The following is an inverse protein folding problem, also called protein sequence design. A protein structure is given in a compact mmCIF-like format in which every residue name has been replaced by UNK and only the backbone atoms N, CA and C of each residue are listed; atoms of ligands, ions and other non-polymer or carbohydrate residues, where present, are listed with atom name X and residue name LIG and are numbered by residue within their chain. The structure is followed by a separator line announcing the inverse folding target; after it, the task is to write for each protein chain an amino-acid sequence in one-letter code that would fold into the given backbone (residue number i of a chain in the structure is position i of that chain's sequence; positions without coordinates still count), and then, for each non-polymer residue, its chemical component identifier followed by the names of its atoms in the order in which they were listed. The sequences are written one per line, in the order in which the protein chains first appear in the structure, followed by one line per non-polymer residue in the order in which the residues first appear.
data_IF_602967481683
#
_entry.id   IF_602967481683
#
_cell.length_a   1.000
_cell.length_b   1.000
_cell.length_c   1.000
_cell.angle_alpha   90.00
_cell.angle_beta   90.00
_cell.angle_gamma   90.00
#
_symmetry.space_group_name_H-M   'P 1'
#
loop_
_entity.id
_entity.type
_entity.pdbx_description
1 polymer ?
#
# COMPACT_ATOMS: atom_id res chain seq x y z
N UNK A 1 21.54 -28.08 20.42
CA UNK A 1 21.77 -28.85 19.24
C UNK A 1 20.68 -28.29 18.29
N UNK A 2 21.52 -27.45 17.56
CA UNK A 2 21.88 -28.20 16.04
C UNK A 2 20.74 -28.44 15.40
N UNK A 3 20.30 -28.21 13.88
CA UNK A 3 21.22 -27.68 12.74
C UNK A 3 19.88 -27.11 11.99
N UNK A 4 20.07 -26.09 11.64
CA UNK A 4 20.59 -26.05 10.34
C UNK A 4 21.05 -24.64 9.73
N UNK A 5 22.03 -24.00 9.96
CA UNK A 5 22.07 -22.75 9.14
C UNK A 5 22.67 -23.02 7.49
N UNK A 6 21.41 -23.06 6.48
CA UNK A 6 22.06 -23.70 5.07
C UNK A 6 22.29 -22.38 4.68
N UNK A 7 23.36 -22.26 4.09
CA UNK A 7 24.36 -21.65 3.26
C UNK A 7 23.11 -21.22 2.23
N UNK A 8 22.88 -19.90 2.78
CA UNK A 8 22.30 -18.91 1.26
C UNK A 8 23.08 -18.48 0.41
N UNK A 9 23.24 -18.82 -0.81
CA UNK A 9 23.65 -18.15 -1.80
C UNK A 9 22.57 -17.08 -1.86
N UNK A 10 24.05 -15.74 -1.90
CA UNK A 10 23.34 -14.27 -1.74
C UNK A 10 22.62 -14.12 -2.77
N UNK A 11 21.64 -14.42 -3.05
CA UNK A 11 20.52 -13.95 -4.15
C UNK A 11 20.56 -12.59 -4.62
N UNK A 12 21.04 -12.13 -4.99
CA UNK A 12 21.26 -10.82 -5.32
C UNK A 12 19.46 -10.10 -6.15
N UNK A 13 19.24 -9.61 -4.83
CA UNK A 13 18.00 -9.14 -6.06
C UNK A 13 18.07 -7.91 -6.32
N UNK A 14 17.36 -7.60 -7.90
CA UNK A 14 17.34 -6.48 -8.82
C UNK A 14 16.61 -5.25 -7.81
N UNK A 15 15.60 -5.35 -7.24
CA UNK A 15 14.60 -4.66 -6.57
C UNK A 15 13.82 -5.09 -6.05
N UNK A 16 13.00 -4.26 -5.05
CA UNK A 16 12.09 -4.89 -3.87
C UNK A 16 11.35 -5.20 -4.24
N UNK A 17 10.56 -5.10 -5.16
CA UNK A 17 9.30 -5.93 -5.62
C UNK A 17 9.98 -7.48 -6.06
N UNK A 18 11.05 -7.40 -6.89
CA UNK A 18 11.56 -8.87 -7.25
C UNK A 18 11.64 -9.64 -5.69
N UNK A 19 12.32 -9.10 -4.65
CA UNK A 19 12.30 -9.72 -3.18
C UNK A 19 11.28 -10.23 -3.03
N UNK A 20 10.32 -9.16 -2.89
CA UNK A 20 9.10 -9.29 -2.23
C UNK A 20 8.36 -10.83 -2.88
N UNK A 21 8.46 -10.86 -4.00
CA UNK A 21 7.64 -12.30 -4.97
C UNK A 21 8.33 -12.96 -4.85
N UNK A 22 9.95 -12.94 -4.13
CA UNK A 22 10.24 -13.97 -3.84
C UNK A 22 10.46 -14.80 -2.55
N UNK A 23 10.02 -13.81 -1.74
CA UNK A 23 10.72 -14.28 -0.55
C UNK A 23 8.88 -14.48 0.51
N UNK A 24 7.86 -13.92 -0.12
CA UNK A 24 6.56 -13.91 0.33
C UNK A 24 5.25 -14.57 -0.21
N UNK A 25 5.13 -15.47 0.70
CA UNK A 25 3.88 -16.10 -0.17
C UNK A 25 3.08 -15.36 -0.50
N UNK A 26 2.09 -16.00 -1.58
CA UNK A 26 0.88 -15.34 -2.09
C UNK A 26 -0.20 -14.67 -0.73
N UNK A 27 -0.30 -15.43 0.17
CA UNK A 27 -1.39 -14.49 0.76
C UNK A 27 -1.26 -13.20 1.49
N UNK A 28 0.70 -13.22 1.60
CA UNK A 28 0.94 -11.86 2.01
C UNK A 28 1.35 -11.19 1.23
N UNK A 29 1.47 -11.52 -0.09
CA UNK A 29 1.65 -10.47 -1.07
C UNK A 29 0.25 -10.18 -1.73
N UNK A 30 -0.64 -10.69 -1.58
CA UNK A 30 -2.38 -10.44 -2.04
C UNK A 30 -3.00 -9.06 -0.97
N UNK A 31 -2.73 -9.64 0.53
CA UNK A 31 -2.47 -8.64 1.41
C UNK A 31 -1.66 -7.56 1.40
N UNK A 32 -0.85 -7.54 0.88
CA UNK A 32 0.67 -5.82 0.62
C UNK A 32 -0.69 -5.13 -0.11
N UNK A 33 -0.66 -6.12 -1.24
CA UNK A 33 -1.80 -5.20 -2.78
C UNK A 33 -2.99 -5.01 -2.28
N UNK A 34 -3.47 -5.43 -1.22
CA UNK A 34 -5.13 -4.98 -1.03
C UNK A 34 -4.79 -4.21 -0.12
N UNK A 35 -4.10 -3.90 0.75
CA UNK A 35 -3.47 -2.92 2.03
C UNK A 35 -2.84 -1.61 1.75
N UNK A 36 -2.74 -1.55 -0.22
CA UNK A 36 -1.87 -0.61 -0.39
C UNK A 36 -0.37 -0.70 0.40
N UNK A 37 0.22 -1.60 0.62
CA UNK A 37 1.46 -1.67 1.61
C UNK A 37 2.65 -1.83 1.20
N UNK A 38 2.76 -1.46 -0.29
CA UNK A 38 3.91 -1.23 -1.04
C UNK A 38 4.94 -0.02 -0.54
N UNK A 39 4.28 0.76 -0.74
CA UNK A 39 5.54 1.98 0.26
C UNK A 39 5.46 1.82 1.39
N UNK A 40 5.41 0.62 2.25
CA UNK A 40 5.82 0.59 4.06
C UNK A 40 7.57 -0.50 3.23
N UNK A 41 7.85 -0.71 2.15
CA UNK A 41 8.79 -1.38 1.86
C UNK A 41 9.62 -0.68 1.09
N UNK A 42 10.51 0.19 1.47
CA UNK A 42 11.25 1.22 0.45
C UNK A 42 12.61 0.96 -0.05
N UNK A 43 12.91 -0.38 1.07
CA UNK A 43 14.52 -1.13 0.74
C UNK A 43 14.60 -2.33 0.39
N UNK A 44 15.47 -3.24 0.40
CA UNK A 44 15.32 -4.73 0.52
C UNK A 44 15.83 -5.44 1.91
N UNK A 45 16.66 -4.60 2.68
CA UNK A 45 16.06 -4.67 4.02
C UNK A 45 15.18 -5.39 4.84
N UNK A 46 14.37 -4.12 4.29
CA UNK A 46 12.77 -4.15 5.41
C UNK A 46 12.06 -5.50 4.69
N UNK A 47 12.37 -5.83 3.41
CA UNK A 47 11.93 -6.93 2.98
C UNK A 47 12.34 -8.20 3.51
N UNK A 48 13.65 -8.28 3.96
CA UNK A 48 13.87 -9.42 4.19
C UNK A 48 13.94 -9.59 5.56
N UNK A 49 13.74 -8.25 6.54
CA UNK A 49 13.18 -8.46 8.07
C UNK A 49 12.25 -9.16 8.08
N UNK A 50 11.07 -8.16 7.18
CA UNK A 50 9.67 -8.54 6.91
C UNK A 50 9.27 -10.46 6.63
N UNK A 51 10.27 -10.55 5.73
CA UNK A 51 10.16 -12.13 5.22
C UNK A 51 10.77 -13.20 6.16
N UNK A 52 11.61 -13.00 6.98
CA UNK A 52 12.31 -12.98 7.99
C UNK A 52 11.22 -13.99 9.36
N UNK A 53 10.48 -13.32 9.16
CA UNK A 53 9.29 -12.86 10.57
C UNK A 53 8.39 -13.88 10.42
N UNK A 54 8.22 -14.68 11.62
CA UNK A 54 7.40 -16.15 11.71
C UNK A 54 5.95 -15.70 11.11
N UNK A 55 5.40 -16.44 11.09
CA UNK A 55 3.72 -16.46 10.28
C UNK A 55 2.72 -15.86 11.38
N UNK A 56 2.82 -15.86 12.37
CA UNK A 56 2.22 -15.07 13.00
C UNK A 56 2.43 -13.60 13.31
N UNK A 57 3.40 -13.54 13.32
CA UNK A 57 3.77 -11.75 13.60
C UNK A 57 3.60 -10.95 12.48
N UNK A 58 4.14 -11.85 11.26
CA UNK A 58 3.20 -11.04 9.77
C UNK A 58 1.79 -10.91 9.78
N UNK A 59 1.09 -12.04 9.99
CA UNK A 59 -0.23 -11.60 10.58
C UNK A 59 -0.79 -10.56 11.42
N UNK A 60 0.27 -10.06 12.37
CA UNK A 60 -0.15 -9.03 13.52
C UNK A 60 0.33 -7.93 13.42
N UNK A 61 1.22 -7.99 11.80
CA UNK A 61 1.77 -6.86 11.30
C UNK A 61 0.54 -5.89 10.37
N UNK A 62 -0.45 -6.89 9.85
CA UNK A 62 -1.30 -6.74 9.13
C UNK A 62 -2.55 -6.44 9.56
N UNK A 63 -2.72 -7.10 10.72
CA UNK A 63 -3.97 -6.34 11.76
C UNK A 63 -3.71 -5.59 12.49
N UNK A 64 -2.66 -4.84 12.52
CA UNK A 64 -2.31 -3.63 13.28
C UNK A 64 -2.41 -2.58 12.80
N UNK A 65 -2.24 -3.23 10.96
CA UNK A 65 -2.21 -1.98 10.24
C UNK A 65 -3.31 -1.70 9.53
N UNK A 66 -4.53 -2.73 9.91
CA UNK A 66 -5.60 -2.48 9.12
C UNK A 66 -6.49 -2.14 10.37
N UNK A 67 -6.38 -2.26 11.50
CA UNK A 67 -6.49 -1.40 12.63
C UNK A 67 -6.40 -0.14 12.91
N UNK A 68 -5.19 0.28 12.45
CA UNK A 68 -4.83 1.97 12.20
C UNK A 68 -5.30 2.32 11.24
N UNK A 69 -5.82 1.52 10.17
CA UNK A 69 -6.30 2.18 9.17
C UNK A 69 -8.45 2.71 9.62
N UNK A 70 -8.80 1.50 10.35
CA UNK A 70 -10.08 2.02 10.63
C UNK A 70 -10.27 3.39 12.00
N UNK A 71 -8.91 3.35 12.59
CA UNK A 71 -9.28 4.26 13.62
C UNK A 71 -8.78 6.00 13.11
N UNK A 72 -8.85 6.24 11.84
CA UNK A 72 -8.24 7.05 11.19
C UNK A 72 -9.68 7.57 11.12
N UNK A 73 -9.55 9.47 11.70
CA UNK A 73 -11.09 10.04 11.18
C UNK A 73 -11.53 9.80 9.85
N UNK A 74 -12.99 9.37 9.42
CA UNK A 74 -13.22 9.18 8.09
C UNK A 74 -13.28 10.53 8.02
N UNK A 75 -12.93 11.00 6.20
CA UNK A 75 -13.14 12.38 5.57
C UNK A 75 -14.56 12.57 5.83
N UNK A 76 -14.78 13.69 6.89
CA UNK A 76 -16.68 14.19 6.83
C UNK A 76 -16.30 14.61 5.33
N UNK A 77 -16.95 14.27 4.58
CA UNK A 77 -17.55 14.64 3.39
C UNK A 77 -16.56 14.30 2.02
N UNK A 78 -17.45 13.08 1.48
CA UNK A 78 -16.95 12.76 0.22
C UNK A 78 -16.74 13.83 -0.76
N UNK A 79 -16.85 15.18 -0.93
CA UNK A 79 -16.96 16.33 -1.71
C UNK A 79 -15.20 16.91 -1.56
N UNK A 80 -15.10 16.41 -0.49
CA UNK A 80 -13.40 17.28 -0.54
C UNK A 80 -12.21 15.77 -1.31
N UNK A 81 -12.71 14.69 -1.28
CA UNK A 81 -12.16 13.52 -1.29
C UNK A 81 -12.05 13.85 -3.20
N UNK A 82 -13.10 14.03 -4.17
CA UNK A 82 -13.38 14.78 -4.66
C UNK A 82 -12.55 15.87 -5.44
N UNK A 83 -12.94 17.06 -4.94
CA UNK A 83 -12.23 17.63 -5.28
C UNK A 83 -10.39 17.66 -5.12
N UNK A 84 -9.82 16.42 -4.14
CA UNK A 84 -8.42 16.79 -4.10
C UNK A 84 -7.85 15.91 -5.19
N UNK A 85 -8.63 14.86 -5.96
CA UNK A 85 -8.17 13.93 -7.13
C UNK A 85 -8.66 14.87 -8.70
N UNK A 86 -9.41 16.11 -8.45
CA UNK A 86 -10.54 16.70 -9.19
C UNK A 86 -11.13 15.82 -10.24
N UNK A 87 -11.74 15.02 -9.80
CA UNK A 87 -12.34 14.14 -10.50
C UNK A 87 -14.15 14.27 -10.10
N UNK A 88 -15.00 13.96 -10.85
CA UNK A 88 -16.44 13.77 -10.88
C UNK A 88 -16.90 12.93 -9.58
N UNK A 89 -18.17 12.76 -9.43
CA UNK A 89 -18.91 12.30 -8.25
C UNK A 89 -19.22 10.53 -8.79
N UNK A 90 -18.83 10.30 -10.13
CA UNK A 90 -18.92 9.10 -10.40
C UNK A 90 -18.01 8.48 -11.46
N UNK A 91 -16.43 8.93 -10.67
CA UNK A 91 -15.46 8.45 -11.26
C UNK A 91 -15.37 6.67 -10.82
N UNK A 92 -15.04 6.23 -12.44
CA UNK A 92 -14.61 4.62 -11.86
C UNK A 92 -13.43 4.50 -11.69
N UNK A 93 -13.01 3.37 -10.95
CA UNK A 93 -11.79 2.98 -10.59
C UNK A 93 -10.46 3.19 -11.21
N UNK A 94 -10.74 2.92 -12.21
CA UNK A 94 -9.94 3.35 -13.38
C UNK A 94 -9.28 4.72 -13.49
N UNK A 95 -10.14 5.81 -13.49
CA UNK A 95 -9.94 7.22 -13.37
C UNK A 95 -9.38 7.97 -12.21
N UNK A 96 -10.02 7.20 -11.06
CA UNK A 96 -9.22 7.04 -9.80
C UNK A 96 -7.53 6.46 -9.57
N UNK A 97 -7.52 5.32 -10.03
CA UNK A 97 -6.17 4.86 -10.17
C UNK A 97 -4.98 5.50 -10.97
N UNK A 98 -5.49 6.16 -12.14
CA UNK A 98 -4.87 6.82 -12.80
C UNK A 98 -4.84 8.09 -12.56
N UNK A 99 -5.39 9.10 -11.78
CA UNK A 99 -5.36 9.99 -10.77
C UNK A 99 -4.40 10.07 -9.85
N UNK A 100 -4.45 8.84 -9.13
CA UNK A 100 -3.43 8.90 -7.74
C UNK A 100 -2.08 8.41 -8.41
N UNK A 101 -1.84 7.52 -9.69
CA UNK A 101 -0.23 7.64 -9.86
C UNK A 101 0.29 8.77 -10.50
N UNK A 102 -0.60 9.46 -11.50
CA UNK A 102 -0.09 11.26 -11.39
C UNK A 102 0.09 12.25 -9.95
N UNK A 103 -0.71 12.09 -9.11
CA UNK A 103 -0.29 12.73 -7.87
C UNK A 103 0.44 12.30 -6.77
N UNK A 104 0.49 10.78 -7.01
CA UNK A 104 2.02 10.47 -6.13
C UNK A 104 3.17 10.60 -6.93
N UNK A 105 3.23 10.67 -8.00
CA UNK A 105 4.64 10.88 -8.95
C UNK A 105 4.78 12.41 -8.66
N UNK A 106 3.89 13.23 -8.40
CA UNK A 106 3.67 14.98 -8.35
C UNK A 106 4.58 15.21 -7.57
N UNK A 107 3.57 14.40 -6.00
CA UNK A 107 4.04 14.54 -4.26
C UNK A 107 5.04 13.58 -3.71
N UNK A 108 5.35 12.74 -4.60
CA UNK A 108 6.48 11.61 -3.77
C UNK A 108 7.95 11.87 -3.22
N UNK A 109 7.87 11.61 -1.80
CA UNK A 109 8.97 12.51 -1.22
C UNK A 109 10.39 12.20 -1.46
N UNK A 110 10.81 11.34 -2.76
CA UNK A 110 11.83 11.29 -3.58
C UNK A 110 12.22 12.28 -3.97
N UNK A 111 11.17 13.37 -4.78
CA UNK A 111 11.27 14.41 -5.52
C UNK A 111 11.58 15.89 -4.86
N UNK A 112 11.77 16.98 -5.17
CA UNK A 112 12.19 17.96 -4.81
C UNK A 112 10.80 18.80 -4.31
N UNK A 113 10.44 18.72 -3.38
CA UNK A 113 9.11 19.35 -2.88
C UNK A 113 7.89 18.47 -2.44
N UNK A 114 8.35 16.72 -3.05
CA UNK A 114 7.80 15.49 -2.09
C UNK A 114 7.00 16.21 -0.21
N UNK A 115 5.82 15.58 -0.04
CA UNK A 115 5.75 15.64 0.95
C UNK A 115 4.71 14.62 1.45
N UNK A 116 5.45 14.31 2.87
CA UNK A 116 5.43 13.06 3.09
C UNK A 116 3.50 12.81 3.85
N UNK A 117 3.34 14.18 4.79
CA UNK A 117 1.88 14.26 4.82
C UNK A 117 0.87 14.88 3.72
N UNK A 118 0.88 15.39 2.76
CA UNK A 118 0.41 15.58 1.23
C UNK A 118 0.26 13.62 0.96
N UNK A 119 1.12 12.89 1.16
CA UNK A 119 1.19 11.63 0.28
C UNK A 119 0.13 11.08 0.85
N UNK A 120 0.21 11.08 2.71
CA UNK A 120 -0.68 10.22 3.44
C UNK A 120 -2.45 10.67 3.10
N UNK A 121 -2.55 12.13 2.84
CA UNK A 121 -3.69 12.30 2.52
C UNK A 121 -4.19 11.90 1.12
N UNK A 122 -3.40 11.81 0.51
CA UNK A 122 -3.52 11.48 -0.92
C UNK A 122 -4.12 9.90 -0.89
N UNK A 123 -3.14 9.56 -0.02
CA UNK A 123 -3.88 7.65 -0.01
C UNK A 123 -4.98 7.22 0.45
N UNK A 124 -4.82 8.64 1.80
CA UNK A 124 -6.76 8.48 2.54
C UNK A 124 -7.72 8.31 1.66
N UNK A 125 -7.36 9.71 0.57
CA UNK A 125 -8.74 9.91 -0.45
C UNK A 125 -8.85 9.12 -1.08
N UNK A 126 -7.49 8.31 -1.56
CA UNK A 126 -8.00 6.94 -2.84
C UNK A 126 -8.64 5.81 -2.24
N UNK A 127 -8.31 5.67 -1.25
CA UNK A 127 -9.22 4.16 -0.08
C UNK A 127 -10.93 4.85 -0.39
N UNK A 128 -11.06 6.26 0.08
CA UNK A 128 -12.09 6.79 0.43
C UNK A 128 -13.09 6.17 -0.93
N UNK A 129 -11.99 7.12 -2.38
CA UNK A 129 -12.93 6.90 -3.46
C UNK A 129 -13.28 5.51 -4.25
N UNK A 130 -12.34 4.66 -4.05
CA UNK A 130 -12.28 3.26 -4.15
C UNK A 130 -13.49 2.56 -3.62
N UNK A 131 -13.58 2.68 -2.20
CA UNK A 131 -14.67 2.19 -1.82
C UNK A 131 -16.04 2.77 -2.17
N UNK A 132 -16.20 3.77 -2.21
CA UNK A 132 -17.40 4.57 -2.77
C UNK A 132 -17.76 4.13 -4.34
N UNK A 133 -16.64 3.77 -5.48
CA UNK A 133 -16.89 3.25 -7.01
C UNK A 133 -17.28 2.41 -6.77
N UNK A 134 -16.91 1.45 -5.85
CA UNK A 134 -17.30 -0.19 -5.52
C UNK A 134 -18.88 -0.20 -5.26
N UNK A 135 -19.20 0.66 -4.56
CA UNK A 135 -20.45 0.68 -3.82
C UNK A 135 -21.32 0.90 -5.44
N UNK A 136 -21.07 2.13 -6.02
CA UNK A 136 -21.70 2.54 -7.35
C UNK A 136 -22.19 1.58 -8.00
N UNK A 137 -20.84 0.84 -8.82
CA UNK A 137 -21.20 -0.11 -9.46
C UNK A 137 -22.41 -1.58 -9.54
N UNK A 138 -22.47 -1.88 -7.96
CA UNK A 138 -23.37 -2.70 -7.43
C UNK A 138 -24.75 -2.29 -8.06
N UNK A 139 -25.09 -1.17 -7.72
CA UNK A 139 -26.32 -0.18 -7.84
C UNK A 139 -26.80 0.25 -9.16
N UNK A 140 -25.99 -0.12 -10.26
CA UNK A 140 -25.94 0.46 -11.58
C UNK A 140 -26.97 -1.35 -12.48
#
# INVERSE_FOLDING_TARGET
MSKDRKATHRKSYRNVHECMEALLGREDLNKINQLGLWSAFTDLDQVKQFASWPRQERRAFFARYERSLDDAPQPQSADAEHRLFDLPQGATEEQIRQRYRELALAFHPDRHGGDQELMQEINAAYQCLLRAAARQETRA
#
